data_IF_177868088172
#
_entry.id   IF_177868088172
#
_cell.length_a   1.000
_cell.length_b   1.000
_cell.length_c   1.000
_cell.angle_alpha   90.00
_cell.angle_beta   90.00
_cell.angle_gamma   90.00
#
_symmetry.space_group_name_H-M   'P 1'
#
loop_
_entity.id
_entity.type
_entity.pdbx_description
1 polymer ?
#
# COMPACT_ATOMS: atom_id res chain seq x y z
N UNK A 1 -40.68 27.15 -39.00
CA UNK A 1 -40.62 26.65 -40.23
C UNK A 1 -39.39 25.77 -39.92
N UNK A 2 -39.53 24.48 -40.10
CA UNK A 2 -38.52 23.47 -39.81
C UNK A 2 -37.79 23.12 -41.12
N UNK A 3 -36.68 23.89 -41.48
CA UNK A 3 -36.48 23.16 -42.31
C UNK A 3 -35.31 22.18 -42.44
N UNK A 4 -36.09 20.94 -42.77
CA UNK A 4 -34.92 20.15 -42.91
C UNK A 4 -34.67 19.55 -44.01
N UNK A 5 -33.35 19.38 -44.01
CA UNK A 5 -32.68 18.94 -45.49
C UNK A 5 -32.49 17.81 -45.59
N UNK A 6 -33.11 16.75 -46.52
CA UNK A 6 -32.98 15.40 -46.84
C UNK A 6 -31.83 14.81 -47.44
N UNK A 7 -31.44 15.86 -48.29
CA UNK A 7 -29.95 15.47 -48.87
C UNK A 7 -29.18 16.45 -49.41
N UNK A 8 -27.38 15.73 -49.30
CA UNK A 8 -26.33 16.58 -49.87
C UNK A 8 -27.00 17.57 -50.34
N UNK A 9 -27.51 16.76 -51.76
CA UNK A 9 -27.37 17.27 -53.23
C UNK A 9 -29.20 18.67 -52.83
N UNK A 10 -29.74 18.69 -51.80
CA UNK A 10 -30.69 19.84 -51.58
C UNK A 10 -30.27 21.06 -50.58
N UNK A 11 -28.88 20.51 -49.96
CA UNK A 11 -28.06 21.56 -49.57
C UNK A 11 -27.38 22.69 -50.80
N UNK A 12 -26.46 21.53 -51.27
CA UNK A 12 -25.89 22.27 -52.72
C UNK A 12 -26.86 23.22 -53.64
N UNK A 13 -28.09 22.73 -54.11
CA UNK A 13 -29.00 23.20 -54.35
C UNK A 13 -29.62 24.37 -53.83
N UNK A 14 -29.79 24.80 -52.59
CA UNK A 14 -30.31 25.73 -51.56
C UNK A 14 -29.20 26.83 -51.77
N UNK A 15 -28.41 26.43 -51.60
CA UNK A 15 -27.22 27.70 -51.27
C UNK A 15 -25.97 28.13 -52.69
N UNK A 16 -26.22 27.25 -53.89
CA UNK A 16 -25.74 27.46 -54.66
C UNK A 16 -24.03 26.99 -55.13
N UNK A 17 -24.08 25.92 -54.14
CA UNK A 17 -22.54 25.56 -53.90
C UNK A 17 -22.23 24.42 -55.11
N UNK A 18 -21.17 24.19 -55.97
CA UNK A 18 -20.84 23.49 -57.02
C UNK A 18 -20.08 22.35 -56.46
N UNK A 19 -19.17 22.47 -54.99
CA UNK A 19 -18.01 21.43 -54.81
C UNK A 19 -18.61 20.07 -54.72
N UNK A 20 -18.05 18.87 -54.98
CA UNK A 20 -18.24 17.85 -54.59
C UNK A 20 -17.79 17.01 -53.36
N UNK A 21 -16.93 17.69 -52.57
CA UNK A 21 -16.70 17.40 -51.25
C UNK A 21 -17.56 17.69 -49.93
N UNK A 22 -17.74 16.55 -49.37
CA UNK A 22 -18.42 17.05 -48.29
C UNK A 22 -17.99 17.89 -47.09
N UNK A 23 -16.58 17.71 -46.81
CA UNK A 23 -15.93 18.78 -46.07
C UNK A 23 -15.95 19.97 -46.49
N UNK A 24 -15.26 20.14 -47.98
CA UNK A 24 -15.48 21.66 -48.56
C UNK A 24 -16.80 21.76 -48.32
N UNK A 25 -17.77 21.87 -48.86
CA UNK A 25 -19.00 21.99 -48.18
C UNK A 25 -19.71 22.86 -47.06
N UNK A 26 -19.11 21.90 -46.28
CA UNK A 26 -19.40 22.10 -44.39
C UNK A 26 -18.45 23.54 -44.50
N UNK A 27 -17.40 23.67 -45.06
CA UNK A 27 -16.52 25.01 -44.91
C UNK A 27 -17.17 25.92 -45.20
N UNK A 28 -17.61 25.69 -46.37
CA UNK A 28 -18.27 27.05 -47.41
C UNK A 28 -19.41 27.31 -46.19
N UNK A 29 -20.05 26.73 -45.57
CA UNK A 29 -21.61 26.76 -45.05
C UNK A 29 -20.81 27.46 -43.77
N UNK A 30 -20.40 27.15 -43.06
CA UNK A 30 -19.77 27.62 -41.75
C UNK A 30 -19.08 28.78 -42.46
N UNK A 31 -18.63 29.73 -43.25
CA UNK A 31 -18.15 30.72 -43.89
C UNK A 31 -18.95 31.54 -43.41
N UNK A 32 -20.35 31.18 -44.37
CA UNK A 32 -21.71 31.79 -44.70
C UNK A 32 -22.57 32.07 -43.51
N UNK A 33 -22.49 30.95 -42.17
CA UNK A 33 -23.09 31.45 -41.25
C UNK A 33 -22.38 32.46 -40.57
N UNK A 34 -21.21 32.01 -40.45
CA UNK A 34 -20.27 33.20 -39.83
C UNK A 34 -20.20 34.85 -40.26
N UNK A 35 -20.76 34.76 -41.57
CA UNK A 35 -21.06 36.25 -42.15
C UNK A 35 -22.25 36.67 -41.37
N UNK A 36 -23.66 35.68 -41.19
CA UNK A 36 -24.67 36.01 -41.12
C UNK A 36 -24.85 36.40 -39.79
N UNK A 37 -23.74 36.01 -38.97
CA UNK A 37 -24.11 35.49 -37.48
C UNK A 37 -24.25 36.98 -36.18
N UNK A 38 -25.17 37.46 -35.98
CA UNK A 38 -25.55 38.62 -34.72
C UNK A 38 -24.62 38.62 -33.84
N UNK A 39 -23.68 37.70 -33.43
CA UNK A 39 -22.46 38.85 -32.59
C UNK A 39 -21.34 39.47 -33.77
N UNK A 40 -21.55 39.21 -34.87
CA UNK A 40 -20.70 40.42 -35.63
C UNK A 40 -21.57 41.78 -36.29
N UNK A 41 -22.93 41.36 -35.68
CA UNK A 41 -23.45 43.03 -36.40
C UNK A 41 -24.14 43.14 -35.23
N UNK A 42 -23.76 43.28 -33.84
CA UNK A 42 -24.33 44.04 -32.96
C UNK A 42 -25.46 43.49 -31.63
N UNK A 43 -25.52 41.60 -32.37
CA UNK A 43 -26.02 41.29 -30.89
C UNK A 43 -27.56 40.76 -31.90
N UNK A 44 -27.96 41.48 -32.73
CA UNK A 44 -29.04 41.09 -34.13
C UNK A 44 -29.02 40.85 -34.80
N UNK A 45 -29.98 40.37 -35.74
CA UNK A 45 -29.77 40.07 -37.32
C UNK A 45 -30.43 41.16 -37.94
N UNK A 46 -30.07 41.89 -39.26
CA UNK A 46 -29.93 43.07 -39.52
C UNK A 46 -31.38 42.73 -40.45
N UNK A 47 -32.45 41.43 -40.62
CA UNK A 47 -33.41 41.59 -40.55
C UNK A 47 -33.91 40.16 -40.56
N UNK A 48 -35.20 40.47 -40.77
CA UNK A 48 -35.74 38.61 -40.57
C UNK A 48 -35.65 37.56 -41.76
N UNK A 49 -35.14 38.06 -42.92
CA UNK A 49 -34.59 37.81 -43.83
C UNK A 49 -32.97 36.61 -43.83
N UNK A 50 -32.52 37.24 -43.06
CA UNK A 50 -31.23 36.89 -42.21
C UNK A 50 -31.15 36.20 -41.49
N UNK A 51 -31.70 36.03 -40.41
CA UNK A 51 -32.46 35.31 -39.34
C UNK A 51 -32.78 34.12 -39.83
N UNK A 52 -33.78 34.18 -40.79
CA UNK A 52 -33.91 32.56 -41.55
C UNK A 52 -32.99 32.03 -42.57
N UNK A 53 -32.39 32.91 -42.83
CA UNK A 53 -31.06 32.33 -43.43
C UNK A 53 -30.00 31.34 -42.77
N UNK A 54 -29.82 32.41 -41.41
CA UNK A 54 -28.81 31.40 -40.70
C UNK A 54 -29.49 30.49 -39.65
N UNK A 55 -30.61 30.39 -39.58
CA UNK A 55 -31.19 28.82 -39.14
C UNK A 55 -31.34 28.05 -40.43
N UNK A 56 -31.23 28.16 -41.68
CA UNK A 56 -31.38 27.22 -42.52
C UNK A 56 -29.86 27.32 -42.58
N UNK A 57 -28.54 27.63 -42.57
CA UNK A 57 -27.44 27.03 -42.80
C UNK A 57 -27.01 25.99 -41.43
N UNK A 58 -27.60 26.32 -40.58
CA UNK A 58 -27.42 25.75 -39.02
C UNK A 58 -28.07 24.76 -39.29
N UNK A 59 -29.04 24.62 -39.64
CA UNK A 59 -29.49 23.08 -40.13
C UNK A 59 -29.32 22.30 -41.18
N UNK A 60 -28.99 22.69 -42.66
CA UNK A 60 -27.81 21.94 -43.02
C UNK A 60 -26.58 21.65 -42.65
N UNK A 61 -25.73 22.57 -41.91
CA UNK A 61 -24.46 22.08 -40.89
C UNK A 61 -24.73 20.76 -39.56
N UNK A 62 -25.95 21.06 -39.32
CA UNK A 62 -26.16 19.95 -38.30
C UNK A 62 -26.82 18.54 -38.99
N UNK A 63 -27.16 18.76 -39.93
CA UNK A 63 -27.18 17.27 -41.31
C UNK A 63 -26.04 16.81 -41.73
N UNK A 64 -25.18 17.75 -42.07
CA UNK A 64 -23.85 17.40 -42.32
C UNK A 64 -23.13 16.66 -41.05
N UNK A 65 -23.35 16.96 -40.26
CA UNK A 65 -22.43 16.72 -39.13
C UNK A 65 -23.13 15.53 -38.21
N UNK A 66 -24.57 15.04 -38.27
CA UNK A 66 -24.92 13.96 -38.14
C UNK A 66 -24.74 12.82 -38.82
N UNK A 67 -24.79 12.95 -40.30
CA UNK A 67 -24.33 12.01 -41.55
C UNK A 67 -22.76 11.90 -40.90
N UNK A 68 -21.60 12.31 -40.62
CA UNK A 68 -20.43 12.40 -40.28
C UNK A 68 -20.24 11.34 -38.52
N UNK A 69 -21.15 11.54 -37.53
CA UNK A 69 -21.02 11.04 -36.77
C UNK A 69 -21.81 9.43 -36.44
N UNK A 70 -22.29 9.45 -37.70
CA UNK A 70 -23.01 8.29 -37.87
C UNK A 70 -21.72 6.71 -38.21
N UNK A 71 -20.52 7.23 -38.95
CA UNK A 71 -19.78 6.95 -39.96
C UNK A 71 -18.51 6.70 -39.16
N UNK A 72 -17.90 7.17 -38.25
CA UNK A 72 -16.33 7.55 -37.95
C UNK A 72 -16.03 7.51 -35.92
N UNK A 73 -16.91 7.64 -35.40
CA UNK A 73 -16.99 7.67 -33.69
C UNK A 73 -17.24 6.63 -32.60
N UNK A 74 -17.40 6.05 -32.96
CA UNK A 74 -17.96 4.76 -32.15
C UNK A 74 -16.35 4.45 -31.44
N UNK A 75 -16.05 4.94 -30.60
CA UNK A 75 -14.64 4.58 -29.36
C UNK A 75 -15.51 2.87 -29.51
N UNK A 76 -14.30 1.93 -29.72
CA UNK A 76 -15.22 0.27 -29.58
C UNK A 76 -15.38 0.04 -27.99
N UNK A 77 -16.12 -0.53 -27.60
CA UNK A 77 -16.40 -0.62 -25.93
C UNK A 77 -15.53 -1.59 -25.46
N UNK A 78 -14.70 -2.05 -26.35
CA UNK A 78 -13.63 -3.06 -26.20
C UNK A 78 -12.73 -2.27 -25.48
N UNK A 79 -12.40 -1.14 -25.86
CA UNK A 79 -11.10 -0.11 -25.42
C UNK A 79 -11.68 0.68 -24.11
N UNK A 80 -12.83 0.67 -24.06
CA UNK A 80 -13.22 1.40 -22.35
C UNK A 80 -13.19 -0.27 -21.62
N UNK A 81 -13.73 -0.93 -22.01
CA UNK A 81 -13.28 -2.16 -21.28
C UNK A 81 -11.81 -2.87 -21.06
N UNK A 82 -11.24 -2.80 -21.74
CA UNK A 82 -9.45 -2.87 -21.74
C UNK A 82 -8.80 -1.81 -20.57
N UNK A 83 -9.42 -0.26 -21.04
CA UNK A 83 -8.84 0.48 -19.76
C UNK A 83 -9.51 0.17 -18.23
N UNK A 84 -11.09 0.25 -18.48
CA UNK A 84 -11.48 -0.62 -17.16
C UNK A 84 -11.00 -1.59 -16.04
N UNK A 85 -10.43 -2.81 -17.21
CA UNK A 85 -10.05 -3.46 -16.82
C UNK A 85 -8.42 -3.42 -15.81
N UNK A 86 -7.93 -2.69 -16.69
CA UNK A 86 -6.66 -2.28 -16.62
C UNK A 86 -6.62 -1.34 -15.53
N UNK A 87 -7.44 -0.25 -14.90
CA UNK A 87 -7.59 0.55 -13.89
C UNK A 87 -7.78 -0.75 -12.79
N UNK A 88 -9.13 -1.46 -12.73
CA UNK A 88 -9.20 -2.48 -11.85
C UNK A 88 -8.31 -3.47 -11.42
N UNK A 89 -7.29 -3.65 -12.34
CA UNK A 89 -5.79 -4.49 -11.92
C UNK A 89 -4.92 -3.71 -11.14
N UNK A 90 -5.14 -2.54 -11.48
CA UNK A 90 -3.98 -1.83 -11.03
C UNK A 90 -4.37 -1.41 -9.50
N UNK A 91 -5.92 -0.58 -9.44
CA UNK A 91 -6.18 -1.00 -7.65
C UNK A 91 -6.43 -2.42 -6.93
N UNK A 92 -6.76 -3.17 -7.81
CA UNK A 92 -6.53 -4.66 -6.90
C UNK A 92 -4.83 -5.01 -6.77
N UNK A 93 -4.02 -4.66 -7.81
CA UNK A 93 -2.92 -5.04 -7.07
C UNK A 93 -2.21 -4.14 -6.05
N UNK A 94 -2.32 -2.57 -6.22
CA UNK A 94 -2.26 -1.63 -5.02
C UNK A 94 -2.86 -1.86 -3.58
N UNK A 95 -3.95 -2.58 -3.50
CA UNK A 95 -4.57 -3.27 -2.64
C UNK A 95 -3.93 -4.39 -2.01
N UNK A 96 -3.78 -4.81 -2.88
CA UNK A 96 -2.88 -6.34 -2.20
C UNK A 96 -1.96 -5.84 -1.18
N UNK A 97 -0.78 -5.59 -2.31
CA UNK A 97 0.48 -4.86 -1.30
C UNK A 97 0.08 -3.84 -0.02
N UNK A 98 -0.94 -2.94 0.12
CA UNK A 98 -1.37 -2.66 0.88
C UNK A 98 -1.40 -3.54 2.59
N UNK A 99 -2.78 -4.14 1.84
CA UNK A 99 -3.61 -5.59 2.73
C UNK A 99 -2.19 -6.40 3.26
N UNK A 100 -0.95 -6.77 2.79
CA UNK A 100 0.18 -7.64 3.18
C UNK A 100 1.21 -6.54 4.07
N UNK A 101 1.21 -5.66 3.65
CA UNK A 101 2.07 -4.80 4.77
C UNK A 101 1.13 -4.43 5.71
N UNK A 102 -0.35 -4.29 6.07
CA UNK A 102 -0.71 -4.04 7.31
C UNK A 102 -0.85 -5.32 7.96
N UNK A 103 -0.78 -6.75 7.17
CA UNK A 103 -0.65 -7.58 8.14
C UNK A 103 0.43 -8.01 8.94
N UNK A 104 1.54 -7.78 7.78
CA UNK A 104 3.32 -7.95 8.41
C UNK A 104 2.81 -7.00 9.85
N UNK A 105 2.31 -5.73 9.38
CA UNK A 105 2.44 -4.23 10.57
C UNK A 105 1.76 -5.14 11.64
N UNK A 106 0.48 -5.84 11.62
CA UNK A 106 -0.32 -6.26 12.73
C UNK A 106 0.61 -7.14 13.66
N UNK A 107 1.00 -7.91 12.30
CA UNK A 107 1.87 -9.85 12.75
C UNK A 107 2.75 -9.31 13.92
N UNK A 108 3.56 -8.13 13.43
CA UNK A 108 5.09 -7.19 14.39
C UNK A 108 4.46 -7.25 15.68
N UNK A 109 3.33 -6.23 15.54
CA UNK A 109 2.93 -5.52 16.70
C UNK A 109 2.27 -6.52 17.61
N UNK A 110 1.45 -7.96 17.06
CA UNK A 110 1.34 -8.56 18.12
C UNK A 110 2.04 -9.25 18.78
N UNK A 111 3.31 -9.40 17.84
CA UNK A 111 4.51 -10.54 18.49
C UNK A 111 5.06 -9.57 19.77
N UNK A 112 5.34 -8.46 19.43
CA UNK A 112 5.57 -6.87 20.60
C UNK A 112 5.05 -7.03 22.04
N UNK A 113 3.59 -7.10 21.54
CA UNK A 113 2.48 -6.85 22.49
C UNK A 113 2.85 -8.28 23.36
N UNK A 114 2.62 -9.40 22.69
CA UNK A 114 2.91 -10.67 23.20
C UNK A 114 4.29 -10.79 24.25
N UNK A 115 5.32 -10.17 23.57
CA UNK A 115 6.41 -10.19 24.47
C UNK A 115 6.50 -9.03 26.09
N UNK A 116 5.78 -7.90 25.79
CA UNK A 116 5.18 -7.32 26.35
C UNK A 116 4.41 -7.75 27.88
N UNK A 117 3.30 -8.33 27.28
CA UNK A 117 2.56 -9.07 28.26
C UNK A 117 3.26 -10.29 29.01
N UNK A 118 4.36 -11.02 28.68
CA UNK A 118 5.08 -11.90 29.57
C UNK A 118 6.01 -11.40 30.39
N UNK A 119 6.36 -9.54 29.85
CA UNK A 119 6.99 -8.90 30.78
C UNK A 119 6.07 -8.14 32.24
N UNK A 120 4.78 -7.95 31.53
CA UNK A 120 4.06 -7.53 32.30
C UNK A 120 4.27 -7.88 34.38
N UNK A 121 3.47 -9.05 34.49
CA UNK A 121 4.16 -9.73 35.70
C UNK A 121 5.59 -9.47 36.28
N UNK A 122 6.78 -9.99 35.87
CA UNK A 122 7.87 -9.51 36.61
C UNK A 122 8.02 -7.77 36.73
N UNK A 123 7.76 -7.29 35.62
CA UNK A 123 7.74 -5.87 36.28
C UNK A 123 7.20 -4.98 37.16
N UNK A 124 5.83 -5.67 37.52
CA UNK A 124 4.92 -5.11 38.47
C UNK A 124 5.31 -5.80 39.89
N UNK A 125 6.17 -6.99 39.62
CA UNK A 125 6.30 -7.63 41.00
C UNK A 125 7.83 -6.96 41.10
N UNK A 126 9.15 -6.47 40.20
CA UNK A 126 10.03 -5.69 40.39
C UNK A 126 9.95 -4.62 40.86
N UNK A 127 8.80 -3.91 40.55
CA UNK A 127 8.33 -2.21 40.61
C UNK A 127 7.66 -2.24 42.30
N UNK A 128 6.73 -3.47 42.69
CA UNK A 128 6.71 -4.11 44.09
C UNK A 128 7.77 -3.95 44.99
N UNK A 129 8.91 -4.82 44.39
CA UNK A 129 9.85 -5.21 45.24
C UNK A 129 10.66 -4.10 45.91
N UNK A 130 11.06 -3.32 44.62
CA UNK A 130 11.92 -2.32 44.12
C UNK A 130 11.18 -1.30 45.93
N UNK A 131 9.93 -1.15 45.51
CA UNK A 131 9.00 0.06 46.71
C UNK A 131 9.25 -0.42 47.87
N UNK A 132 8.92 -1.67 48.13
CA UNK A 132 8.60 -2.53 49.26
C UNK A 132 10.73 -2.28 50.08
N UNK A 133 11.30 -2.01 49.31
CA UNK A 133 12.99 -2.09 49.63
C UNK A 133 13.41 -0.80 49.71
N UNK A 134 12.78 0.26 48.77
CA UNK A 134 12.97 1.79 49.30
C UNK A 134 12.32 2.00 50.43
N UNK A 135 10.94 1.66 50.98
CA UNK A 135 10.06 2.46 51.84
C UNK A 135 10.61 1.75 53.43
N UNK A 136 11.49 0.22 53.22
CA UNK A 136 11.80 0.05 54.01
C UNK A 136 12.99 0.52 54.62
N UNK A 137 13.73 0.95 53.93
CA UNK A 137 14.91 1.97 54.01
C UNK A 137 14.79 3.45 54.68
N UNK A 138 13.51 3.91 53.75
CA UNK A 138 13.02 5.57 54.22
C UNK A 138 12.16 5.40 55.68
N UNK A 139 11.79 4.47 56.27
CA UNK A 139 11.35 4.27 57.70
C UNK A 139 11.46 3.13 58.66
N UNK A 140 12.91 3.38 59.08
CA UNK A 140 13.79 2.21 59.45
C UNK A 140 13.12 2.38 60.94
N UNK A 141 12.75 3.49 61.47
CA UNK A 141 12.06 3.47 63.07
C UNK A 141 10.60 2.72 63.12
N UNK A 142 9.97 2.70 61.61
CA UNK A 142 8.78 2.09 61.57
C UNK A 142 8.98 0.61 61.69
N UNK A 143 9.97 0.10 60.97
CA UNK A 143 10.30 -1.11 60.97
C UNK A 143 11.26 -1.71 62.04
N UNK A 144 11.79 -1.05 62.62
CA UNK A 144 12.52 -1.58 64.08
C UNK A 144 11.17 -1.47 65.13
N UNK A 145 9.82 -0.91 65.19
CA UNK A 145 9.45 -0.66 66.30
C UNK A 145 8.23 -1.79 65.44
N UNK A 146 7.77 -2.93 64.32
CA UNK A 146 7.35 -3.34 64.18
C UNK A 146 7.59 -4.88 64.56
N UNK A 147 6.60 -5.75 65.20
CA UNK A 147 7.05 -6.75 66.32
C UNK A 147 7.42 -8.37 65.23
N UNK A 148 7.45 -8.19 64.01
CA UNK A 148 7.62 -9.24 62.88
C UNK A 148 9.00 -8.70 62.06
N UNK A 149 9.03 -7.59 61.97
CA UNK A 149 10.05 -7.34 60.81
C UNK A 149 11.46 -6.69 61.28
N UNK A 150 11.14 -6.44 62.96
CA UNK A 150 12.26 -5.98 63.89
C UNK A 150 12.95 -7.47 64.15
N UNK A 151 13.02 -8.37 63.99
CA UNK A 151 13.46 -9.54 64.28
C UNK A 151 14.40 -10.26 63.60
N UNK A 152 13.97 -9.32 62.00
CA UNK A 152 14.63 -9.88 60.49
C UNK A 152 15.52 -8.66 60.23
N UNK A 153 15.38 -7.71 60.40
CA UNK A 153 16.14 -6.87 59.60
C UNK A 153 16.10 -5.15 61.05
N UNK A 154 17.62 -5.87 61.11
CA UNK A 154 18.62 -4.69 62.26
C UNK A 154 19.26 -3.97 61.34
N UNK A 155 19.46 -2.59 61.27
CA UNK A 155 19.52 -1.60 60.30
C UNK A 155 21.19 -0.99 61.18
N UNK A 156 21.21 -1.32 62.20
CA UNK A 156 22.46 -1.21 63.30
C UNK A 156 23.78 -2.58 62.66
N UNK A 157 23.54 -3.37 62.38
CA UNK A 157 23.99 -4.73 61.71
C UNK A 157 24.62 -4.22 59.99
N UNK A 158 26.04 -4.41 60.01
CA UNK A 158 27.20 -4.05 58.73
C UNK A 158 26.16 -5.46 57.74
N UNK A 159 25.69 -6.33 58.31
CA UNK A 159 25.40 -7.85 57.51
C UNK A 159 24.21 -7.46 56.50
N UNK A 160 23.32 -7.29 57.46
CA UNK A 160 22.08 -6.70 56.69
C UNK A 160 22.26 -5.34 55.79
N UNK A 161 23.09 -4.72 56.20
CA UNK A 161 23.26 -3.12 55.21
C UNK A 161 23.84 -3.81 53.79
N UNK A 162 24.34 -4.66 53.72
CA UNK A 162 25.04 -5.19 52.82
C UNK A 162 24.43 -5.94 52.00
N UNK A 163 23.46 -7.00 52.78
CA UNK A 163 22.25 -7.50 51.81
C UNK A 163 21.21 -6.68 51.32
N UNK A 164 20.80 -5.73 51.86
CA UNK A 164 20.20 -4.52 51.08
C UNK A 164 20.64 -3.75 50.33
N UNK A 165 21.90 -3.49 49.90
CA UNK A 165 22.46 -2.78 49.06
C UNK A 165 22.76 -3.84 48.08
N UNK A 166 22.72 -5.31 48.11
CA UNK A 166 22.84 -6.20 46.91
C UNK A 166 21.41 -6.15 46.44
N UNK A 167 20.33 -6.37 46.98
CA UNK A 167 18.88 -6.12 46.77
C UNK A 167 18.66 -5.18 46.16
N UNK A 168 19.30 -3.79 45.88
CA UNK A 168 18.96 -2.74 45.52
C UNK A 168 19.67 -3.16 44.02
N UNK A 169 21.21 -3.15 44.00
CA UNK A 169 21.72 -2.96 43.00
C UNK A 169 21.36 -4.23 42.13
N UNK A 170 20.96 -5.00 42.63
CA UNK A 170 20.26 -6.68 41.85
C UNK A 170 19.11 -5.59 41.11
N UNK A 171 18.38 -5.21 41.84
CA UNK A 171 17.05 -4.75 41.29
C UNK A 171 16.74 -3.54 40.01
N UNK A 172 18.30 -2.92 40.51
CA UNK A 172 18.28 -2.32 39.37
C UNK A 172 19.17 -3.03 37.80
N UNK A 173 19.94 -3.90 38.01
CA UNK A 173 20.32 -4.24 37.10
C UNK A 173 19.42 -5.11 36.51
N UNK A 174 18.62 -5.56 36.85
CA UNK A 174 17.27 -6.58 36.08
C UNK A 174 16.31 -5.63 35.63
N UNK A 175 15.92 -4.18 36.09
CA UNK A 175 15.78 -3.24 35.33
C UNK A 175 16.32 -3.01 34.05
N UNK A 176 17.48 -2.92 34.18
CA UNK A 176 18.56 -2.27 33.20
C UNK A 176 18.54 -4.04 32.45
N UNK A 177 18.42 -4.76 32.40
CA UNK A 177 18.47 -5.91 31.98
C UNK A 177 16.99 -6.02 30.92
N UNK A 178 16.01 -5.62 31.75
CA UNK A 178 14.87 -6.37 31.16
C UNK A 178 14.43 -4.91 29.83
N UNK A 179 15.11 -3.53 30.31
CA UNK A 179 14.64 -2.55 29.37
C UNK A 179 15.75 -3.24 28.44
N UNK A 180 16.76 -2.80 28.05
CA UNK A 180 17.87 -3.40 26.74
C UNK A 180 16.86 -4.70 25.85
N UNK A 181 16.80 -5.92 26.75
CA UNK A 181 15.77 -7.00 26.25
C UNK A 181 14.84 -6.41 25.76
N UNK A 182 13.90 -5.49 25.71
CA UNK A 182 12.73 -4.91 25.40
C UNK A 182 13.19 -4.19 23.99
N UNK A 183 14.08 -3.37 24.03
CA UNK A 183 14.19 -2.04 23.32
C UNK A 183 15.06 -3.28 22.05
N UNK A 184 16.17 -4.22 22.71
CA UNK A 184 16.28 -4.78 21.38
C UNK A 184 15.44 -5.94 20.59
N UNK A 185 14.63 -6.23 21.43
CA UNK A 185 13.11 -6.57 20.65
C UNK A 185 11.95 -5.73 19.40
N UNK A 186 12.21 -4.52 20.09
CA UNK A 186 11.60 -3.15 19.35
C UNK A 186 12.43 -3.43 17.95
N UNK A 187 13.75 -3.03 18.12
CA UNK A 187 14.83 -3.11 16.88
C UNK A 187 14.41 -4.07 16.18
N UNK A 188 14.90 -5.26 16.52
CA UNK A 188 14.97 -6.24 15.72
C UNK A 188 13.42 -6.52 14.78
N UNK A 189 12.16 -6.22 15.51
CA UNK A 189 11.38 -6.33 14.72
C UNK A 189 11.17 -5.01 13.89
N UNK A 190 11.67 -3.36 13.90
CA UNK A 190 11.76 -2.60 13.21
C UNK A 190 12.80 -3.23 11.96
N UNK A 191 13.87 -3.74 12.14
CA UNK A 191 14.52 -4.40 11.20
C UNK A 191 14.11 -5.00 10.17
N UNK A 192 13.15 -5.69 10.91
CA UNK A 192 12.20 -6.69 9.75
C UNK A 192 11.23 -6.31 8.89
N UNK A 193 10.95 -5.04 8.83
CA UNK A 193 9.91 -3.50 8.39
C UNK A 193 10.85 -3.47 6.99
N UNK A 194 12.21 -3.36 7.43
CA UNK A 194 13.35 -2.63 6.42
C UNK A 194 13.12 -3.67 5.35
N UNK A 195 13.64 -3.23 3.66
CA UNK A 195 13.36 -4.07 2.80
C UNK A 195 14.96 -4.65 2.73
N UNK A 196 15.77 -4.51 3.48
CA UNK A 196 17.49 -4.67 3.11
C UNK A 196 17.54 -5.89 3.99
N UNK A 197 16.61 -6.23 5.10
CA UNK A 197 16.73 -7.47 5.91
C UNK A 197 15.90 -8.70 4.99
N UNK A 198 14.54 -8.26 4.88
CA UNK A 198 13.78 -8.82 4.03
C UNK A 198 14.42 -9.31 2.93
N UNK A 199 15.09 -8.46 1.95
CA UNK A 199 16.25 -9.26 1.09
C UNK A 199 16.77 -9.78 1.34
N UNK A 200 17.38 -9.86 2.73
CA UNK A 200 18.61 -10.57 3.14
C UNK A 200 18.45 -11.80 3.06
N UNK A 201 16.96 -11.74 4.14
CA UNK A 201 16.67 -13.34 4.19
C UNK A 201 16.39 -14.23 3.34
N UNK A 202 15.63 -13.04 2.33
CA UNK A 202 14.85 -14.38 0.94
C UNK A 202 16.31 -14.72 -0.04
N UNK A 203 17.78 -13.75 -0.37
CA UNK A 203 18.74 -14.28 -1.19
C UNK A 203 19.39 -15.35 0.13
N UNK A 204 19.32 -15.22 1.16
CA UNK A 204 19.99 -16.20 2.26
C UNK A 204 19.02 -17.54 1.90
N UNK A 205 17.60 -17.52 1.87
CA UNK A 205 16.98 -18.93 1.39
C UNK A 205 17.40 -19.53 0.09
N UNK A 206 17.49 -18.42 -0.79
CA UNK A 206 17.26 -18.85 -2.49
C UNK A 206 19.06 -19.40 -2.80
N UNK A 207 19.85 -18.92 -2.36
CA UNK A 207 21.27 -19.32 -1.93
C UNK A 207 20.77 -20.85 -1.49
N UNK A 208 20.18 -20.98 -0.47
CA UNK A 208 20.41 -22.62 0.15
C UNK A 208 19.36 -23.85 -0.24
N UNK A 209 18.20 -23.48 -1.05
CA UNK A 209 17.90 -24.33 -1.78
C UNK A 209 19.06 -24.22 -3.30
N UNK A 210 18.49 -26.01 -2.94
CA UNK A 210 19.28 -26.46 -4.20
C UNK A 210 18.48 -26.47 -5.95
N UNK A 211 17.13 -26.86 -5.17
CA UNK A 211 15.85 -26.57 -6.29
C UNK A 211 15.77 -25.46 -6.71
N UNK A 212 14.92 -25.63 -8.00
CA UNK A 212 14.44 -24.34 -8.30
C UNK A 212 12.86 -23.73 -8.34
N UNK A 213 12.32 -24.81 -7.46
CA UNK A 213 10.75 -25.02 -6.87
C UNK A 213 10.77 -24.79 -5.25
N UNK A 214 10.36 -24.33 -5.25
CA UNK A 214 9.63 -24.59 -3.30
C UNK A 214 8.42 -23.67 -3.18
N UNK A 215 7.99 -23.85 -2.03
CA UNK A 215 6.71 -23.87 -1.34
C UNK A 215 6.79 -22.63 -0.33
N UNK A 216 5.46 -21.97 0.22
CA UNK A 216 5.52 -20.96 1.07
C UNK A 216 6.29 -21.58 2.16
N UNK A 217 5.60 -22.34 2.73
CA UNK A 217 5.53 -23.49 3.87
C UNK A 217 7.52 -23.61 4.19
N UNK A 218 8.05 -24.26 3.17
CA UNK A 218 9.76 -24.40 3.06
C UNK A 218 10.20 -23.01 3.71
N UNK A 219 9.59 -22.11 2.96
CA UNK A 219 10.40 -20.44 3.33
C UNK A 219 10.09 -19.56 4.47
N UNK A 220 9.29 -20.22 4.83
CA UNK A 220 8.18 -20.27 6.47
C UNK A 220 8.86 -21.02 7.04
N UNK A 221 9.70 -22.20 6.88
CA UNK A 221 10.36 -22.75 7.85
C UNK A 221 11.84 -22.56 8.12
N UNK A 222 12.67 -22.17 6.89
CA UNK A 222 13.51 -21.20 6.64
C UNK A 222 13.38 -20.17 7.18
N UNK A 223 12.33 -19.10 7.24
CA UNK A 223 12.59 -17.56 8.59
C UNK A 223 12.33 -18.38 9.84
N UNK A 224 11.79 -19.54 10.27
CA UNK A 224 11.37 -19.80 11.92
C UNK A 224 13.32 -20.24 12.04
N UNK A 225 14.01 -21.13 11.27
CA UNK A 225 15.17 -22.18 11.85
C UNK A 225 16.28 -20.65 11.56
N UNK A 226 15.80 -20.25 10.79
CA UNK A 226 17.04 -18.76 10.69
C UNK A 226 17.29 -17.78 11.58
N UNK A 227 15.68 -17.24 12.24
CA UNK A 227 15.42 -16.39 13.04
C UNK A 227 15.38 -17.68 15.15
N UNK A 228 15.61 -18.15 14.80
CA UNK A 228 15.98 -19.25 16.18
C UNK A 228 15.33 -18.48 17.05
N UNK A 229 13.74 -18.79 17.32
CA UNK A 229 13.23 -18.68 18.82
C UNK A 229 12.47 -17.33 18.90
N UNK A 230 12.52 -16.47 18.34
CA UNK A 230 12.23 -15.29 18.50
C UNK A 230 10.87 -14.54 17.69
N UNK A 231 10.49 -15.18 16.71
CA UNK A 231 9.82 -15.46 15.69
C UNK A 231 8.20 -16.80 15.70
N UNK A 232 7.37 -16.36 15.87
CA UNK A 232 6.02 -16.68 16.52
C UNK A 232 5.68 -17.10 14.40
N UNK A 233 5.20 -18.14 14.11
CA UNK A 233 4.89 -18.83 13.26
C UNK A 233 3.68 -18.12 12.07
N UNK A 234 2.94 -17.52 12.79
CA UNK A 234 2.57 -16.45 12.73
C UNK A 234 2.60 -15.04 11.56
N UNK A 235 4.17 -14.66 12.08
CA UNK A 235 4.81 -13.54 12.16
C UNK A 235 5.47 -13.97 11.26
N UNK A 236 6.26 -15.40 10.65
CA UNK A 236 6.96 -16.15 9.91
C UNK A 236 6.28 -15.92 8.47
N UNK A 237 4.83 -16.46 9.07
CA UNK A 237 4.24 -16.28 7.43
C UNK A 237 3.92 -14.65 7.31
N UNK A 238 3.48 -13.43 7.86
CA UNK A 238 3.12 -12.33 7.59
C UNK A 238 4.47 -11.91 6.46
N UNK A 239 6.04 -12.35 7.01
CA UNK A 239 6.98 -12.11 6.62
C UNK A 239 7.60 -12.51 4.99
N UNK A 240 7.26 -14.19 4.95
CA UNK A 240 7.23 -15.00 4.47
C UNK A 240 6.35 -14.15 2.84
N UNK A 241 5.25 -13.98 3.25
CA UNK A 241 4.36 -13.71 2.04
C UNK A 241 4.47 -11.84 1.54
N UNK A 242 4.94 -10.49 2.33
CA UNK A 242 5.45 -9.77 2.35
C UNK A 242 6.61 -9.83 1.12
N UNK A 243 7.65 -10.56 1.43
CA UNK A 243 8.80 -10.88 0.79
C UNK A 243 8.36 -11.61 -0.85
N UNK A 244 7.87 -12.63 -1.09
CA UNK A 244 7.32 -13.14 -2.06
C UNK A 244 6.63 -12.17 -2.81
N UNK A 245 5.59 -11.33 -2.53
CA UNK A 245 5.33 -10.43 -3.44
C UNK A 245 5.81 -9.60 -3.80
N UNK A 246 6.85 -9.11 -3.00
CA UNK A 246 7.91 -8.41 -3.63
C UNK A 246 8.54 -9.10 -4.31
N UNK A 247 9.16 -10.02 -4.19
CA UNK A 247 10.13 -10.91 -5.20
C UNK A 247 9.58 -10.86 -6.52
N UNK A 248 7.90 -11.48 -6.49
CA UNK A 248 7.11 -11.70 -7.73
C UNK A 248 6.96 -10.17 -8.55
N UNK A 249 7.06 -9.26 -7.81
CA UNK A 249 6.66 -7.81 -8.89
C UNK A 249 7.58 -7.35 -9.35
N UNK A 250 9.28 -7.83 -8.29
CA UNK A 250 10.59 -7.81 -9.18
C UNK A 250 10.79 -8.79 -10.73
N UNK A 251 10.06 -9.92 -10.52
CA UNK A 251 10.21 -10.77 -11.50
C UNK A 251 11.10 -11.77 -10.98
N UNK A 252 11.33 -11.94 -10.25
CA UNK A 252 12.43 -12.75 -9.15
C UNK A 252 11.80 -14.37 -9.18
N UNK A 253 10.70 -14.31 -8.85
CA UNK A 253 10.39 -15.45 -9.43
C UNK A 253 8.73 -15.56 -9.75
N UNK A 254 8.36 -17.02 -10.07
CA UNK A 254 7.14 -16.76 -11.07
C UNK A 254 6.26 -17.81 -9.89
N UNK A 255 5.16 -17.45 -9.69
CA UNK A 255 3.99 -18.30 -9.29
C UNK A 255 3.50 -18.86 -9.92
N UNK A 256 3.55 -20.66 -9.88
CA UNK A 256 3.23 -21.83 -10.82
C UNK A 256 1.96 -22.15 -10.08
N UNK A 257 0.31 -21.35 -10.49
CA UNK A 257 -0.12 -21.78 -9.98
C UNK A 257 -1.10 -23.32 -10.28
N UNK A 258 -0.85 -24.30 -9.43
CA UNK A 258 -1.17 -25.92 -10.31
C UNK A 258 -2.90 -25.94 -10.09
N UNK A 259 -3.54 -25.05 -9.14
CA UNK A 259 -4.67 -25.04 -8.94
C UNK A 259 -5.55 -26.57 -7.81
N UNK A 260 -3.67 -26.68 -7.06
CA UNK A 260 -4.11 -27.69 -6.47
C UNK A 260 -3.23 -27.23 -4.88
N UNK A 261 -4.14 -26.47 -3.59
CA UNK A 261 -3.57 -26.47 -2.75
C UNK A 261 -2.39 -25.59 -1.74
N UNK A 262 -1.72 -25.72 -2.54
CA UNK A 262 -0.10 -25.10 -2.52
C UNK A 262 0.50 -24.01 -3.44
N UNK A 263 1.01 -23.05 -3.30
CA UNK A 263 1.72 -22.22 -4.42
C UNK A 263 2.63 -22.35 -4.86
N UNK A 264 3.28 -23.09 -5.70
CA UNK A 264 4.85 -23.25 -5.75
C UNK A 264 5.43 -22.22 -6.62
N UNK A 265 6.22 -21.52 -6.00
CA UNK A 265 7.23 -20.88 -6.89
C UNK A 265 8.46 -21.09 -7.55
N UNK A 266 8.79 -20.57 -8.34
CA UNK A 266 9.92 -21.17 -9.21
C UNK A 266 10.85 -19.87 -9.31
N UNK A 267 11.91 -20.32 -9.10
CA UNK A 267 13.22 -18.48 -9.04
C UNK A 267 13.80 -18.97 -10.35
N UNK A 268 13.44 -17.63 -11.49
CA UNK A 268 14.05 -17.23 -12.15
C UNK A 268 15.65 -17.19 -12.71
N UNK A 269 15.90 -18.31 -12.88
CA UNK A 269 17.76 -18.51 -12.77
C UNK A 269 18.25 -17.03 -13.08
N UNK A 270 19.09 -16.40 -12.04
CA UNK A 270 19.23 -15.39 -11.65
C UNK A 270 20.32 -14.73 -12.99
N UNK A 271 19.68 -13.97 -14.16
CA UNK A 271 20.73 -13.38 -14.78
C UNK A 271 22.37 -13.21 -14.70
N UNK A 272 23.36 -13.80 -14.89
CA UNK A 272 24.53 -13.63 -14.72
C UNK A 272 24.93 -12.35 -14.18
N UNK A 273 25.66 -11.99 -12.87
CA UNK A 273 26.06 -10.84 -12.88
C UNK A 273 26.67 -10.26 -13.30
N UNK A 274 25.90 -8.76 -13.89
CA UNK A 274 26.43 -7.86 -14.33
C UNK A 274 27.63 -7.31 -13.40
N UNK A 275 29.17 -7.50 -14.65
CA UNK A 275 30.16 -6.92 -14.05
C UNK A 275 30.32 -5.06 -13.81
N UNK A 276 30.44 -4.77 -12.64
CA UNK A 276 30.01 -3.56 -12.30
C UNK A 276 31.54 -3.05 -12.80
N UNK A 277 32.33 -2.76 -14.20
CA UNK A 277 33.29 -2.48 -14.18
C UNK A 277 33.33 -0.51 -13.51
#
# INVERSE_FOLDING_TARGET
MSNQFNSIDMIKNEFNISEESIDTVRGILRNMQSSLHPDKNGGEFKSVSEESNYHKLDSAINFIDSQKTSNSDLIAMSAVTDLTKAVTNLISSQNQGVNTSIALSTALQRNSDGYKARMKMPKIALTAVTAALSGLWLFPNTVKDHPVLSNYVNFNDSLTNFIWMYLVISSVAFWIYTWRKEESIKENNERLKTETEQNRIFKGFIKKIEFKNFSLEDFVEHIKDKNLRKVDITLAHAIAEVILERAIKRKVILTNDSGVISTVYSVLAANKPIKQD
#
